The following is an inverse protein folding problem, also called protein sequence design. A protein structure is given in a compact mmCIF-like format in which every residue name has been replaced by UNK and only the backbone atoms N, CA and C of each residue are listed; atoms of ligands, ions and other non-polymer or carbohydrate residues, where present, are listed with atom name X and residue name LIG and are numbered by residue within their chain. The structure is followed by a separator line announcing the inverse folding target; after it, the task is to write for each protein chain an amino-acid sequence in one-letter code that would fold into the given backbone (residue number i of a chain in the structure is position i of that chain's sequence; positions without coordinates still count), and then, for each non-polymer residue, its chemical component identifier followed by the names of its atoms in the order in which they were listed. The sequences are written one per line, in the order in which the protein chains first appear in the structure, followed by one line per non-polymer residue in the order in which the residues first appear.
data_IF_703589388579
#
_entry.id   IF_703589388579
#
_cell.length_a   1.000
_cell.length_b   1.000
_cell.length_c   1.000
_cell.angle_alpha   90.00
_cell.angle_beta   90.00
_cell.angle_gamma   90.00
#
_symmetry.space_group_name_H-M   'P 1'
#
loop_
_entity.id
_entity.type
_entity.pdbx_description
1 polymer ?
#
# COMPACT_ATOMS: atom_id res chain seq x y z
N UNK A 1 1.24 -5.05 8.20
CA UNK A 1 2.52 -4.28 7.55
C UNK A 1 3.05 -5.63 7.03
N UNK A 2 3.94 -5.89 5.84
CA UNK A 2 4.58 -6.79 5.46
C UNK A 2 6.39 -6.61 6.69
N UNK A 3 6.75 -7.55 6.65
CA UNK A 3 8.06 -7.83 7.26
C UNK A 3 9.51 -6.66 6.29
N UNK A 4 9.02 -7.38 5.23
CA UNK A 4 10.46 -6.06 4.56
C UNK A 4 10.04 -4.89 4.81
N UNK A 5 8.58 -4.27 4.90
CA UNK A 5 8.67 -3.00 5.40
C UNK A 5 9.04 -2.37 6.26
N UNK A 6 8.46 -3.05 7.52
CA UNK A 6 9.47 -2.79 8.85
C UNK A 6 10.48 -3.35 8.98
N UNK A 7 11.48 -4.17 8.18
CA UNK A 7 13.23 -3.99 8.04
C UNK A 7 13.23 -2.94 7.38
N UNK A 8 13.16 -2.50 6.63
CA UNK A 8 13.35 -1.37 5.38
C UNK A 8 13.04 -0.02 6.58
N UNK A 9 12.28 0.41 7.35
CA UNK A 9 12.30 1.56 7.74
C UNK A 9 13.43 1.38 9.21
N UNK A 10 13.74 0.20 9.66
CA UNK A 10 14.77 -0.03 10.77
C UNK A 10 15.85 0.34 9.96
N UNK A 11 16.22 -0.32 9.02
CA UNK A 11 17.73 -0.38 8.26
C UNK A 11 17.89 1.29 7.81
N UNK A 12 17.16 2.06 7.27
CA UNK A 12 17.32 3.28 6.84
C UNK A 12 17.17 3.85 8.17
N UNK A 13 17.02 4.01 9.12
CA UNK A 13 17.03 4.59 10.55
C UNK A 13 18.32 4.34 11.31
N UNK A 14 18.51 3.00 10.77
CA UNK A 14 19.98 1.96 11.59
C UNK A 14 21.25 3.23 10.71
N UNK A 15 21.02 3.11 9.09
CA UNK A 15 22.02 3.61 8.25
C UNK A 15 22.06 5.06 8.13
N UNK A 16 21.31 5.89 8.84
CA UNK A 16 21.38 7.56 8.84
C UNK A 16 22.02 7.71 9.98
N UNK A 17 21.32 6.99 11.19
CA UNK A 17 22.18 7.57 12.56
C UNK A 17 23.21 6.85 12.34
N UNK A 18 24.03 5.40 11.80
CA UNK A 18 25.02 4.54 11.88
C UNK A 18 26.46 5.65 11.53
N UNK A 19 25.51 6.22 10.10
CA UNK A 19 26.58 6.94 8.93
C UNK A 19 26.58 8.43 9.66
N UNK A 20 25.95 9.36 9.99
CA UNK A 20 25.88 10.74 10.65
C UNK A 20 27.47 10.42 12.37
N UNK A 21 26.84 9.31 13.08
CA UNK A 21 27.95 9.08 14.05
C UNK A 21 29.31 8.55 13.60
N UNK A 22 29.88 7.99 12.31
CA UNK A 22 30.41 7.68 11.86
C UNK A 22 31.68 9.14 11.67
N UNK A 23 30.12 9.95 11.34
CA UNK A 23 31.17 11.46 10.90
C UNK A 23 31.52 12.20 12.44
N UNK A 24 31.89 11.58 13.29
CA UNK A 24 31.54 12.29 14.43
C UNK A 24 30.39 13.29 14.95
N UNK A 25 29.24 13.51 13.92
CA UNK A 25 28.67 14.19 13.94
C UNK A 25 27.07 14.04 15.09
N UNK A 26 26.30 15.15 15.96
CA UNK A 26 25.47 14.88 17.35
C UNK A 26 24.25 14.76 16.62
N UNK A 27 23.35 14.30 16.70
CA UNK A 27 21.96 13.75 16.93
C UNK A 27 21.15 15.46 16.67
N UNK A 28 21.15 16.18 17.12
CA UNK A 28 21.15 17.84 16.59
C UNK A 28 21.19 18.44 15.27
N UNK A 29 22.71 17.47 14.97
CA UNK A 29 22.91 17.58 13.70
C UNK A 29 21.86 17.77 12.03
N UNK A 30 21.60 16.65 12.78
CA UNK A 30 20.49 15.85 11.83
C UNK A 30 19.07 16.65 11.70
N UNK A 31 18.73 17.27 13.16
CA UNK A 31 17.44 17.74 12.77
C UNK A 31 17.65 19.73 12.39
N UNK A 32 17.66 19.54 11.30
CA UNK A 32 17.52 21.01 10.68
C UNK A 32 15.84 21.66 10.02
N UNK A 33 15.26 22.10 11.04
CA UNK A 33 13.74 22.74 10.41
C UNK A 33 14.19 23.21 8.72
N UNK A 34 14.90 23.75 8.75
CA UNK A 34 15.22 24.41 7.46
C UNK A 34 15.00 23.51 6.24
N UNK A 35 16.22 22.64 6.27
CA UNK A 35 16.64 21.69 5.38
C UNK A 35 15.51 20.91 5.10
N UNK A 36 14.15 20.22 6.26
CA UNK A 36 13.29 19.81 6.03
C UNK A 36 11.91 20.33 5.40
N UNK A 37 12.05 21.77 6.10
CA UNK A 37 11.13 22.55 5.17
C UNK A 37 11.59 22.99 3.58
N UNK A 38 12.58 22.90 2.63
CA UNK A 38 13.02 22.76 1.71
C UNK A 38 12.68 21.67 1.02
N UNK A 39 13.40 20.54 1.52
CA UNK A 39 13.61 19.10 0.95
C UNK A 39 11.88 18.60 0.67
N UNK A 40 11.03 18.93 2.35
CA UNK A 40 9.68 18.22 2.40
C UNK A 40 8.72 19.28 1.40
N UNK A 41 8.82 20.79 1.57
CA UNK A 41 7.70 21.46 1.04
C UNK A 41 8.50 20.79 -0.25
N UNK A 42 9.50 21.08 -1.00
CA UNK A 42 9.71 20.91 -2.63
C UNK A 42 9.84 19.73 -2.88
N UNK A 43 9.52 18.73 -2.36
CA UNK A 43 8.74 17.90 -3.01
C UNK A 43 7.28 17.25 -2.99
N UNK A 44 6.40 17.72 -1.78
CA UNK A 44 5.47 17.93 -1.94
C UNK A 44 4.76 19.04 -3.20
N UNK A 45 5.32 20.12 -3.62
CA UNK A 45 4.99 21.51 -4.23
C UNK A 45 5.39 20.73 -5.71
N UNK A 46 6.29 20.01 -5.56
CA UNK A 46 7.16 19.02 -7.39
C UNK A 46 5.57 18.24 -7.61
N UNK A 47 5.50 17.28 -6.14
CA UNK A 47 4.04 16.35 -6.45
C UNK A 47 2.74 16.79 -6.89
N UNK A 48 2.64 18.11 -6.16
CA UNK A 48 1.22 18.90 -6.67
C UNK A 48 1.08 19.35 -8.01
N UNK A 49 1.96 19.79 -8.55
CA UNK A 49 2.69 20.22 -10.00
C UNK A 49 2.27 19.26 -11.06
N UNK A 50 3.00 17.82 -10.50
CA UNK A 50 3.43 16.79 -11.39
C UNK A 50 2.27 16.01 -11.96
N UNK A 51 1.24 16.01 -10.53
CA UNK A 51 0.00 15.04 -10.37
C UNK A 51 -1.28 15.86 -10.27
N UNK A 52 -2.52 15.41 -10.68
CA UNK A 52 -3.62 15.89 -10.62
C UNK A 52 -4.27 15.49 -9.27
N UNK A 53 -5.15 16.73 -8.69
CA UNK A 53 -5.52 17.03 -7.25
C UNK A 53 -6.25 15.78 -7.06
N UNK A 54 -6.93 15.05 -7.92
CA UNK A 54 -7.77 13.43 -7.56
C UNK A 54 -7.24 12.02 -7.19
N UNK A 55 -5.66 12.16 -8.22
CA UNK A 55 -4.72 11.51 -7.92
C UNK A 55 -4.21 11.55 -7.01
N UNK A 56 -3.79 12.76 -6.56
CA UNK A 56 -3.13 13.23 -5.02
C UNK A 56 -4.04 12.82 -4.15
N UNK A 57 -5.16 13.00 -4.02
CA UNK A 57 -5.96 13.03 -2.78
C UNK A 57 -6.01 11.28 -2.52
N UNK A 58 -6.19 10.14 -3.98
CA UNK A 58 -6.25 9.17 -3.74
C UNK A 58 -5.05 8.23 -3.51
N UNK A 59 -3.43 8.57 -3.83
CA UNK A 59 -2.48 8.33 -3.07
C UNK A 59 -2.41 8.47 -1.82
N UNK A 60 -2.55 9.46 -1.26
CA UNK A 60 -2.57 9.65 0.05
C UNK A 60 -3.77 8.85 1.20
N UNK A 61 -4.93 8.62 0.74
CA UNK A 61 -5.64 7.65 1.03
C UNK A 61 -4.72 6.07 1.30
N UNK A 62 -3.98 5.66 0.04
CA UNK A 62 -3.77 4.58 -0.19
C UNK A 62 -2.13 4.30 0.68
N UNK A 63 -1.89 5.60 1.19
CA UNK A 63 -0.34 5.46 2.65
C UNK A 63 -0.86 4.75 3.02
N UNK A 64 -2.03 4.58 3.55
CA UNK A 64 -2.09 3.72 4.58
C UNK A 64 -1.91 2.32 4.45
N UNK A 65 -2.05 1.98 3.61
CA UNK A 65 -1.65 0.69 2.88
C UNK A 65 -0.28 -0.24 3.10
N UNK A 66 0.81 0.86 3.36
CA UNK A 66 2.19 0.58 4.07
C UNK A 66 2.00 0.09 5.00
N UNK A 67 0.69 0.67 5.95
CA UNK A 67 0.99 -0.26 7.11
C UNK A 67 0.01 -1.22 7.62
N UNK A 68 -1.03 -1.07 6.45
CA UNK A 68 -2.32 -1.87 6.54
C UNK A 68 -2.58 -2.54 5.38
N UNK A 69 -2.27 -2.93 4.65
CA UNK A 69 -2.34 -3.91 3.73
C UNK A 69 -3.96 -4.10 3.56
N UNK A 70 -4.59 -4.43 2.26
CA UNK A 70 -5.99 -5.19 2.34
C UNK A 70 -5.67 -6.84 1.92
N UNK A 71 -6.52 -7.38 2.85
CA UNK A 71 -5.77 -8.87 2.67
C UNK A 71 -6.75 -9.43 1.62
N UNK A 72 -5.53 -9.57 0.32
CA UNK A 72 -6.04 -10.34 -0.61
C UNK A 72 -6.03 -12.02 -0.22
N UNK A 73 -7.64 -12.34 -0.71
CA UNK A 73 -8.08 -13.46 0.21
C UNK A 73 -8.19 -14.30 -1.19
N UNK A 74 -6.80 -14.63 -1.89
CA UNK A 74 -6.08 -14.89 -3.39
C UNK A 74 -6.89 -16.39 -2.86
N UNK A 75 -6.54 -17.54 -2.07
CA UNK A 75 -6.93 -18.55 -1.82
C UNK A 75 -8.94 -19.05 -1.94
N UNK A 76 -9.02 -18.02 -1.26
CA UNK A 76 -10.63 -18.39 -1.08
C UNK A 76 -11.23 -17.94 -2.74
N UNK A 77 -10.55 -16.58 -3.30
CA UNK A 77 -10.81 -16.28 -4.52
C UNK A 77 -10.94 -17.45 -5.54
N UNK A 78 -9.90 -18.60 -5.35
CA UNK A 78 -9.60 -19.79 -6.02
C UNK A 78 -10.69 -20.83 -5.93
N UNK A 79 -10.85 -21.00 -4.68
CA UNK A 79 -12.03 -21.99 -3.99
C UNK A 79 -13.51 -21.51 -4.76
N UNK A 80 -13.54 -20.04 -4.51
CA UNK A 80 -14.85 -19.84 -5.27
C UNK A 80 -15.10 -19.96 -6.68
N UNK A 81 -13.96 -19.24 -7.65
CA UNK A 81 -13.92 -19.39 -8.72
C UNK A 81 -14.05 -20.70 -9.01
N UNK A 82 -13.06 -21.82 -8.39
CA UNK A 82 -13.58 -23.50 -8.62
C UNK A 82 -14.95 -24.13 -8.53
N UNK A 83 -15.45 -23.57 -7.40
CA UNK A 83 -17.11 -24.13 -7.67
C UNK A 83 -18.03 -23.22 -7.94
N UNK A 84 -17.72 -21.91 -8.43
CA UNK A 84 -18.73 -21.77 -9.59
C UNK A 84 -18.43 -22.41 -11.03
N UNK A 85 -17.13 -22.92 -11.34
CA UNK A 85 -17.19 -23.48 -12.56
C UNK A 85 -17.87 -24.67 -12.31
N UNK A 86 -17.80 -25.72 -11.36
CA UNK A 86 -18.12 -26.75 -11.11
C UNK A 86 -19.77 -27.06 -10.62
N UNK A 87 -20.15 -25.69 -10.57
CA UNK A 87 -21.89 -25.53 -11.21
C UNK A 87 -22.06 -24.98 -12.19
N UNK A 88 -21.77 -24.40 -12.50
CA UNK A 88 -21.72 -24.09 -14.45
C UNK A 88 -21.78 -25.16 -14.94
N UNK A 89 -21.00 -26.25 -14.93
CA UNK A 89 -21.31 -27.44 -15.53
C UNK A 89 -21.93 -28.42 -15.72
N UNK A 90 -22.31 -28.24 -14.03
CA UNK A 90 -23.15 -29.36 -13.37
C UNK A 90 -24.89 -28.87 -13.82
N UNK A 91 -25.61 -27.49 -13.27
CA UNK A 91 -26.44 -27.19 -13.53
C UNK A 91 -26.39 -26.12 -14.95
N UNK A 92 -25.47 -25.34 -15.49
CA UNK A 92 -25.27 -24.51 -16.60
C UNK A 92 -25.53 -23.12 -15.72
N UNK A 93 -25.49 -22.26 -16.93
CA UNK A 93 -25.91 -20.58 -16.33
C UNK A 93 -26.52 -20.17 -15.50
N UNK A 94 -27.53 -21.07 -15.36
CA UNK A 94 -28.83 -20.38 -14.21
C UNK A 94 -28.55 -20.70 -13.07
N UNK A 95 -27.94 -21.88 -12.69
CA UNK A 95 -27.31 -21.93 -11.70
C UNK A 95 -26.50 -21.11 -10.97
N UNK A 96 -25.58 -20.16 -11.52
CA UNK A 96 -24.33 -19.08 -11.46
C UNK A 96 -25.56 -18.06 -10.86
N UNK A 97 -26.06 -17.78 -11.71
CA UNK A 97 -27.14 -16.22 -11.92
C UNK A 97 -27.70 -16.24 -10.42
N UNK A 98 -28.40 -17.06 -9.28
CA UNK A 98 -28.80 -17.52 -8.28
C UNK A 98 -27.47 -17.08 -7.13
N UNK A 99 -26.68 -17.55 -7.87
CA UNK A 99 -25.09 -17.52 -6.94
C UNK A 99 -24.84 -15.75 -6.30
N UNK A 100 -24.48 -15.59 -7.91
CA UNK A 100 -23.93 -13.78 -8.58
C UNK A 100 -24.74 -12.88 -7.31
N UNK A 101 -26.40 -12.93 -7.32
CA UNK A 101 -27.07 -12.37 -6.73
C UNK A 101 -26.91 -11.95 -5.26
N UNK A 102 -26.18 -13.05 -4.70
CA UNK A 102 -25.45 -13.36 -3.38
C UNK A 102 -24.34 -12.74 -2.84
N UNK A 103 -23.61 -12.73 -4.28
CA UNK A 103 -22.05 -12.42 -3.33
C UNK A 103 -22.28 -11.24 -3.02
N UNK A 104 -21.59 -10.85 -1.96
CA UNK A 104 -20.88 -9.45 -1.29
C UNK A 104 -20.17 -8.54 -2.40
N UNK A 105 -18.98 -9.04 -2.69
CA UNK A 105 -18.03 -8.93 -3.87
C UNK A 105 -18.42 -8.09 -5.13
N UNK A 106 -18.37 -6.89 -5.42
CA UNK A 106 -19.15 -6.47 -6.14
C UNK A 106 -18.31 -6.71 -7.82
N UNK A 107 -17.02 -7.02 -7.66
CA UNK A 107 -16.39 -7.72 -8.61
C UNK A 107 -15.80 -9.21 -8.70
N UNK A 108 -16.01 -9.92 -8.21
CA UNK A 108 -16.42 -11.48 -8.12
C UNK A 108 -17.38 -11.89 -9.13
#
# INVERSE_FOLDING_TARGET
MDMMTIAGVILAGISIIGGNYLEGGHLSSLLLPVAFLIVGGGTLACLLVQTPLDIFMKALKLTRWMIFPPKLAAVEAIEKITDWSNIARKEGLLGLEALAENESDLFA
#
